data_IF_800211053598
#
_entry.id   IF_800211053598
#
_cell.length_a   1.000
_cell.length_b   1.000
_cell.length_c   1.000
_cell.angle_alpha   90.00
_cell.angle_beta   90.00
_cell.angle_gamma   90.00
#
_symmetry.space_group_name_H-M   'P 1'
#
loop_
_entity.id
_entity.type
_entity.pdbx_description
1 polymer ?
#
# COMPACT_ATOMS: atom_id res chain seq x y z
N UNK A 1 0.76 16.00 -11.44
CA UNK A 1 1.19 14.94 -12.22
C UNK A 1 1.85 15.69 -13.25
N UNK A 2 0.54 15.99 -13.97
CA UNK A 2 0.66 16.67 -15.74
C UNK A 2 2.43 17.24 -16.26
N UNK A 3 2.34 18.24 -15.60
CA UNK A 3 4.21 18.72 -15.52
C UNK A 3 5.04 18.18 -15.23
N UNK A 4 5.37 16.95 -14.84
CA UNK A 4 6.62 16.25 -14.07
C UNK A 4 6.44 14.82 -14.86
N UNK A 5 5.43 14.52 -15.01
CA UNK A 5 4.88 12.75 -15.40
C UNK A 5 4.92 12.45 -16.93
N UNK A 6 6.24 12.86 -17.06
CA UNK A 6 6.58 12.67 -18.71
C UNK A 6 7.04 11.91 -19.04
N UNK A 7 7.86 11.69 -19.32
CA UNK A 7 8.42 10.14 -20.02
C UNK A 7 8.93 8.98 -18.25
N UNK A 8 9.21 10.05 -17.26
CA UNK A 8 9.06 8.77 -15.91
C UNK A 8 8.10 9.16 -14.88
N UNK A 9 7.42 8.49 -14.39
CA UNK A 9 6.69 9.04 -13.21
C UNK A 9 7.70 9.48 -11.85
N UNK A 10 7.75 10.64 -11.61
CA UNK A 10 8.35 11.25 -10.39
C UNK A 10 7.05 11.80 -9.34
N UNK A 11 5.81 11.98 -9.39
CA UNK A 11 5.19 12.50 -8.45
C UNK A 11 3.88 11.32 -8.52
N UNK A 12 3.48 11.06 -7.68
CA UNK A 12 2.56 10.43 -7.11
C UNK A 12 1.29 10.42 -6.11
N UNK A 13 0.52 10.39 -6.67
CA UNK A 13 -0.86 10.81 -5.73
C UNK A 13 -1.24 9.37 -4.52
N UNK A 14 -1.88 9.96 -3.77
CA UNK A 14 -2.04 8.78 -2.23
C UNK A 14 -3.45 8.45 -2.92
N UNK A 15 -3.99 6.95 -3.23
CA UNK A 15 -4.83 6.24 -3.28
C UNK A 15 -5.45 5.82 -2.03
N UNK A 16 -6.58 6.20 -1.37
CA UNK A 16 -6.50 5.23 -0.14
C UNK A 16 -7.93 4.34 -0.28
N UNK A 17 -7.67 3.22 -0.42
CA UNK A 17 -8.66 2.14 -1.17
C UNK A 17 -9.52 1.56 0.06
N UNK A 18 -9.68 2.64 0.89
CA UNK A 18 -10.91 1.98 2.23
C UNK A 18 -11.98 2.94 2.11
N UNK A 19 -12.39 4.25 1.24
CA UNK A 19 -12.97 4.77 0.51
C UNK A 19 -13.70 4.37 -0.74
N UNK A 20 -14.84 4.02 -0.58
CA UNK A 20 -15.69 3.35 -1.60
C UNK A 20 -15.74 4.03 -2.98
N UNK A 21 -15.57 5.34 -3.34
CA UNK A 21 -15.16 6.22 -4.49
C UNK A 21 -13.97 6.09 -5.23
N UNK A 22 -13.17 5.25 -4.13
CA UNK A 22 -11.55 5.76 -4.73
C UNK A 22 -11.09 4.74 -5.75
N UNK A 23 -12.22 3.45 -6.09
CA UNK A 23 -11.04 2.81 -7.36
C UNK A 23 -11.42 3.41 -8.62
N UNK A 24 -12.89 3.93 -8.41
CA UNK A 24 -13.70 4.53 -9.66
C UNK A 24 -12.33 6.28 -9.79
N UNK A 25 -11.79 6.84 -8.73
CA UNK A 25 -11.25 8.06 -8.96
C UNK A 25 -9.90 7.53 -9.29
N UNK A 26 -9.39 6.27 -9.12
CA UNK A 26 -8.01 5.87 -9.93
C UNK A 26 -8.42 5.55 -11.20
N UNK A 27 -9.29 4.80 -11.69
CA UNK A 27 -9.57 4.94 -13.06
C UNK A 27 -10.32 6.02 -13.84
N UNK A 28 -10.55 7.35 -13.51
CA UNK A 28 -10.90 8.43 -14.10
C UNK A 28 -9.43 9.53 -13.77
N UNK A 29 -8.64 9.03 -13.05
CA UNK A 29 -7.44 9.51 -13.23
C UNK A 29 -6.52 8.96 -13.93
N UNK A 30 -6.41 7.80 -14.38
CA UNK A 30 -5.62 7.21 -15.29
C UNK A 30 -6.53 7.85 -17.14
N UNK A 31 -7.93 7.60 -16.99
CA UNK A 31 -8.20 8.12 -18.52
C UNK A 31 -7.61 9.60 -18.56
N UNK A 32 -7.72 10.25 -17.48
CA UNK A 32 -7.29 11.61 -18.03
C UNK A 32 -5.88 11.69 -18.17
N UNK A 33 -4.87 11.34 -17.36
CA UNK A 33 -3.90 10.95 -17.83
C UNK A 33 -3.10 10.84 -19.04
N UNK A 34 -3.93 9.57 -19.38
CA UNK A 34 -4.45 9.42 -20.82
C UNK A 34 -4.41 9.76 -21.86
N UNK A 35 -5.60 10.59 -21.95
CA UNK A 35 -6.26 12.24 -22.92
C UNK A 35 -4.88 13.26 -22.63
N UNK A 36 -4.51 13.22 -21.77
CA UNK A 36 -3.96 14.49 -21.18
C UNK A 36 -2.33 14.58 -21.38
N UNK A 37 -1.79 13.33 -22.10
CA UNK A 37 -0.70 12.49 -22.17
C UNK A 37 0.48 13.25 -21.11
N UNK A 38 0.29 12.71 -20.29
CA UNK A 38 1.23 12.15 -19.21
C UNK A 38 1.25 10.80 -18.31
N UNK A 39 2.04 10.20 -17.47
CA UNK A 39 2.03 8.96 -16.80
C UNK A 39 1.35 9.12 -15.39
N UNK A 40 0.57 8.64 -15.22
CA UNK A 40 -0.30 8.43 -13.41
C UNK A 40 0.95 7.52 -12.58
N UNK A 41 1.03 8.71 -11.68
CA UNK A 41 1.43 7.67 -10.17
C UNK A 41 0.70 7.71 -9.08
N UNK A 42 0.81 6.14 -8.73
CA UNK A 42 -0.48 5.95 -7.93
C UNK A 42 0.19 5.12 -6.84
N UNK A 43 0.05 5.58 -5.38
CA UNK A 43 0.51 5.35 -4.27
C UNK A 43 -0.92 4.36 -3.76
N UNK A 44 -0.85 3.29 -3.72
CA UNK A 44 -2.17 3.04 -3.11
C UNK A 44 -1.96 2.51 -1.66
N UNK A 45 -3.02 2.66 -0.87
CA UNK A 45 -2.94 2.59 0.89
C UNK A 45 -4.47 2.00 1.13
N UNK A 46 -4.34 1.38 2.03
CA UNK A 46 -5.75 1.12 2.69
C UNK A 46 -6.53 2.59 2.83
N UNK A 47 -5.49 2.79 4.14
CA UNK A 47 -6.05 4.51 4.68
C UNK A 47 -5.44 4.48 6.33
N UNK A 48 -5.25 5.51 6.50
CA UNK A 48 -4.87 5.52 8.49
C UNK A 48 -5.73 6.49 9.30
N UNK A 49 -7.10 6.77 8.96
CA UNK A 49 -8.08 7.70 9.14
C UNK A 49 -9.81 7.05 9.02
N UNK A 50 -9.86 5.78 9.48
CA UNK A 50 -11.04 5.59 9.09
C UNK A 50 -11.56 5.81 10.95
N UNK A 51 -11.07 5.74 11.83
CA UNK A 51 -11.75 6.18 12.84
C UNK A 51 -12.33 7.64 12.55
N UNK A 52 -11.36 8.40 12.81
CA UNK A 52 -11.59 10.05 11.68
C UNK A 52 -12.69 10.29 11.14
N UNK A 53 -12.65 9.41 10.19
CA UNK A 53 -13.78 9.80 9.04
C UNK A 53 -14.72 8.84 9.31
N UNK A 54 -15.43 8.26 10.49
CA UNK A 54 -16.69 7.64 10.75
C UNK A 54 -16.71 9.06 11.91
N UNK A 55 -16.18 9.01 12.89
CA UNK A 55 -16.66 9.74 13.68
C UNK A 55 -16.63 11.50 12.89
N UNK A 56 -16.27 11.55 12.27
CA UNK A 56 -17.01 13.13 11.45
C UNK A 56 -18.18 12.64 10.83
N UNK A 57 -18.42 11.87 9.88
CA UNK A 57 -19.65 11.13 9.14
C UNK A 57 -20.91 11.60 10.06
N UNK A 58 -20.39 10.39 11.34
CA UNK A 58 -21.80 10.72 12.68
C UNK A 58 -21.95 12.32 12.96
N UNK A 59 -21.03 13.43 13.14
CA UNK A 59 -20.60 14.17 13.93
C UNK A 59 -21.37 15.65 12.70
N UNK A 60 -21.33 15.33 11.74
CA UNK A 60 -21.81 15.91 10.70
C UNK A 60 -23.10 14.95 9.83
N UNK A 61 -23.89 14.31 10.44
CA UNK A 61 -24.78 13.35 9.74
C UNK A 61 -25.00 13.25 8.40
N UNK A 62 -23.33 12.98 7.56
CA UNK A 62 -23.35 12.16 6.60
C UNK A 62 -22.85 10.58 6.36
N UNK A 63 -23.66 9.89 5.38
CA UNK A 63 -22.91 8.25 5.31
C UNK A 63 -21.72 8.50 4.98
N UNK A 64 -20.98 7.57 5.68
CA UNK A 64 -19.67 7.43 5.89
C UNK A 64 -19.01 6.58 4.15
N UNK A 65 -17.90 7.28 4.15
CA UNK A 65 -17.38 7.58 2.95
C UNK A 65 -16.37 5.79 2.96
N UNK A 66 -16.51 5.55 3.65
CA UNK A 66 -15.53 4.28 3.84
C UNK A 66 -16.25 3.02 3.58
N UNK A 67 -15.80 1.81 3.28
CA UNK A 67 -15.96 0.52 3.24
C UNK A 67 -17.02 0.24 3.96
N UNK A 68 -18.09 -1.12 4.01
CA UNK A 68 -18.48 -1.56 5.42
C UNK A 68 -18.05 -2.43 6.15
N UNK A 69 -16.96 -2.43 5.47
CA UNK A 69 -15.75 -3.57 6.38
C UNK A 69 -14.19 -3.66 5.35
N UNK A 70 -13.33 -4.44 6.48
CA UNK A 70 -12.28 -4.80 6.35
C UNK A 70 -11.69 -5.61 4.47
N UNK A 71 -12.66 -6.39 4.80
CA UNK A 71 -13.01 -7.62 3.45
C UNK A 71 -13.57 -6.59 2.06
N UNK A 72 -14.28 -5.60 2.67
CA UNK A 72 -14.66 -4.98 1.15
C UNK A 72 -13.22 -3.51 0.91
N UNK A 73 -12.47 -3.44 2.18
CA UNK A 73 -11.74 -2.70 1.53
C UNK A 73 -10.42 -3.44 0.99
N UNK A 74 -10.35 -4.44 1.45
CA UNK A 74 -9.01 -5.44 0.80
C UNK A 74 -9.22 -5.79 -0.76
N UNK A 75 -10.52 -6.04 -0.93
CA UNK A 75 -11.08 -6.18 -2.27
C UNK A 75 -10.74 -4.96 -2.93
N UNK A 76 -11.34 -3.90 -2.63
CA UNK A 76 -11.16 -2.21 -3.81
C UNK A 76 -9.79 -2.18 -3.77
N UNK A 77 -8.89 -2.68 -2.85
CA UNK A 77 -7.64 -2.58 -2.15
C UNK A 77 -6.76 -3.21 -3.80
N UNK A 78 -7.19 -4.19 -3.28
CA UNK A 78 -6.84 -5.74 -4.69
C UNK A 78 -7.27 -5.29 -6.07
N UNK A 79 -8.55 -4.97 -6.34
CA UNK A 79 -8.69 -4.69 -7.51
C UNK A 79 -7.71 -3.28 -8.10
N UNK A 80 -7.32 -2.50 -7.06
CA UNK A 80 -6.66 -1.50 -7.50
C UNK A 80 -5.19 -1.86 -8.12
N UNK A 81 -4.69 -2.65 -7.40
CA UNK A 81 -3.71 -3.20 -8.00
C UNK A 81 -3.52 -4.02 -8.98
N UNK A 82 -4.41 -5.22 -9.07
CA UNK A 82 -4.77 -5.45 -10.48
C UNK A 82 -4.94 -4.31 -11.56
N UNK A 83 -5.56 -3.19 -11.44
CA UNK A 83 -5.67 -2.09 -12.44
C UNK A 83 -4.13 -1.68 -12.79
N UNK A 84 -3.55 -0.82 -12.00
CA UNK A 84 -2.45 -1.04 -11.97
C UNK A 84 -1.03 -1.64 -12.16
N UNK A 85 -1.27 -3.22 -12.49
CA UNK A 85 -0.35 -4.12 -12.97
C UNK A 85 -1.05 -4.63 -14.34
N UNK A 86 -2.10 -4.46 -14.62
CA UNK A 86 -2.96 -4.55 -16.30
C UNK A 86 -2.77 -3.34 -16.95
N UNK A 87 -2.37 -2.25 -16.44
CA UNK A 87 -2.01 -0.46 -17.07
C UNK A 87 -0.46 0.05 -16.87
N UNK A 88 0.30 -0.89 -16.76
CA UNK A 88 1.84 -0.61 -16.10
C UNK A 88 2.95 0.19 -16.76
N UNK A 89 2.52 0.02 -18.30
CA UNK A 89 3.33 1.55 -19.37
C UNK A 89 2.63 1.81 -19.14
N UNK A 90 1.39 2.74 -18.40
CA UNK A 90 0.99 4.11 -18.23
C UNK A 90 0.57 4.36 -16.76
N UNK A 91 0.78 3.75 -16.14
CA UNK A 91 0.69 4.26 -14.74
C UNK A 91 1.96 3.57 -13.89
N UNK A 92 3.04 4.26 -13.04
CA UNK A 92 3.18 3.54 -12.21
C UNK A 92 3.05 3.48 -10.91
N UNK A 93 2.80 2.73 -10.18
CA UNK A 93 2.07 2.49 -8.86
C UNK A 93 3.25 1.56 -7.65
N UNK A 94 2.75 2.00 -6.78
CA UNK A 94 3.17 1.78 -5.39
C UNK A 94 2.83 0.99 -4.33
N UNK A 95 2.78 -0.41 -4.31
CA UNK A 95 1.95 -1.27 -3.31
C UNK A 95 1.95 -1.06 -1.85
N UNK A 96 1.33 -0.01 -1.45
CA UNK A 96 1.49 0.58 0.16
C UNK A 96 0.61 -0.39 1.34
N UNK A 97 1.33 -1.58 0.94
CA UNK A 97 1.04 -2.29 2.34
C UNK A 97 2.06 -3.49 2.93
N UNK A 98 1.32 -4.22 4.36
CA UNK A 98 1.71 -4.71 4.98
C UNK A 98 1.20 -5.97 5.16
N UNK A 99 -0.27 -6.21 4.43
CA UNK A 99 -0.56 -7.62 3.91
C UNK A 99 -0.07 -8.21 3.00
N UNK A 100 0.63 -9.85 3.59
CA UNK A 100 1.23 -10.52 2.78
C UNK A 100 0.10 -11.15 1.22
N UNK A 101 -0.67 -11.76 1.60
CA UNK A 101 -2.09 -11.71 0.37
C UNK A 101 -1.94 -10.67 -0.88
N UNK A 102 -2.18 -9.39 -0.22
CA UNK A 102 -1.81 -8.36 -1.44
C UNK A 102 -0.74 -8.06 -2.00
N UNK A 103 0.94 -8.24 -1.17
CA UNK A 103 1.72 -8.33 -1.87
C UNK A 103 2.35 -9.75 -3.09
N UNK A 104 1.77 -10.89 -2.36
CA UNK A 104 1.44 -11.85 -3.27
C UNK A 104 0.87 -11.42 -4.53
N UNK A 105 -0.53 -11.20 -4.58
CA UNK A 105 -1.34 -11.07 -5.51
C UNK A 105 -0.62 -10.01 -6.68
N UNK A 106 0.35 -8.77 -6.42
CA UNK A 106 0.75 -8.56 -7.23
C UNK A 106 2.29 -8.77 -7.61
N UNK A 107 2.65 -9.54 -7.27
CA UNK A 107 4.07 -10.51 -7.23
C UNK A 107 3.57 -11.89 -8.22
N UNK A 108 2.70 -12.15 -8.20
CA UNK A 108 1.86 -13.38 -9.31
C UNK A 108 1.44 -12.52 -10.38
N UNK A 109 0.22 -11.50 -10.26
CA UNK A 109 0.27 -10.91 -11.71
C UNK A 109 1.30 -10.37 -12.70
N UNK A 110 2.51 -9.95 -11.84
CA UNK A 110 3.61 -9.31 -12.77
C UNK A 110 4.04 -10.90 -13.29
N UNK A 111 4.21 -11.87 -12.41
CA UNK A 111 4.76 -13.27 -12.62
C UNK A 111 3.82 -13.70 -14.12
N UNK A 112 3.06 -13.83 -13.86
CA UNK A 112 1.80 -14.35 -14.81
C UNK A 112 1.76 -13.18 -16.03
N UNK A 113 2.29 -12.33 -15.87
CA UNK A 113 2.29 -11.21 -17.16
C UNK A 113 3.50 -11.00 -18.07
N UNK A 114 4.02 -12.24 -17.79
CA UNK A 114 6.11 -11.91 -17.67
C UNK A 114 6.12 -10.79 -17.99
N UNK A 115 6.44 -10.13 -16.91
CA UNK A 115 7.06 -8.57 -16.50
C UNK A 115 7.85 -8.71 -15.96
N UNK A 116 9.04 -7.52 -16.42
CA UNK A 116 10.43 -8.53 -15.48
C UNK A 116 9.77 -7.54 -13.94
N UNK A 117 10.12 -8.51 -12.78
CA UNK A 117 10.35 -7.73 -11.57
C UNK A 117 10.35 -6.80 -11.14
N UNK A 118 11.82 -6.25 -11.91
CA UNK A 118 12.20 -5.03 -11.47
C UNK A 118 12.11 -4.07 -12.40
N UNK A 119 10.77 -4.18 -12.90
CA UNK A 119 10.26 -3.01 -13.98
C UNK A 119 9.78 -2.00 -12.75
N UNK A 120 10.55 -0.57 -13.17
CA UNK A 120 10.17 0.46 -12.45
C UNK A 120 8.76 1.35 -12.52
N UNK A 121 7.88 0.73 -13.02
CA UNK A 121 6.04 1.29 -13.28
C UNK A 121 5.68 0.91 -11.78
N UNK A 122 6.29 -0.88 -11.08
CA UNK A 122 5.76 -1.52 -10.32
C UNK A 122 6.49 -1.58 -9.14
N UNK A 123 5.91 -1.18 -7.86
CA UNK A 123 6.84 -1.02 -6.50
C UNK A 123 6.32 -1.46 -5.61
N UNK A 124 6.51 -2.12 -4.56
CA UNK A 124 5.93 -2.32 -2.92
C UNK A 124 6.83 -1.70 -1.92
N UNK A 125 5.87 -1.24 -1.09
CA UNK A 125 6.62 -0.58 0.39
C UNK A 125 5.88 -1.07 1.32
N UNK A 126 6.38 -0.55 2.70
CA UNK A 126 6.56 -0.98 3.85
C UNK A 126 6.90 0.31 4.75
N UNK A 127 5.89 0.26 5.86
CA UNK A 127 6.69 0.95 6.76
C UNK A 127 8.08 0.75 7.42
N UNK A 128 8.91 1.82 7.68
CA UNK A 128 9.96 1.04 8.39
C UNK A 128 9.72 0.60 9.61
N UNK A 129 10.35 -0.86 10.02
CA UNK A 129 10.56 -1.04 11.31
C UNK A 129 9.32 -1.99 11.43
N UNK A 130 8.37 -2.39 10.14
CA UNK A 130 7.52 -3.50 10.58
C UNK A 130 7.76 -4.64 9.14
N UNK A 131 7.10 -5.54 9.01
CA UNK A 131 6.86 -6.88 8.26
C UNK A 131 8.12 -6.66 7.32
N UNK A 132 9.47 -6.71 7.92
CA UNK A 132 10.68 -7.15 7.32
C UNK A 132 11.23 -8.31 6.88
N UNK A 133 10.16 -9.66 7.01
CA UNK A 133 10.33 -10.80 6.66
C UNK A 133 9.51 -10.59 5.09
N UNK A 134 8.64 -9.32 4.73
CA UNK A 134 7.77 -9.47 3.54
C UNK A 134 8.47 -8.72 2.47
N UNK A 135 9.60 -7.67 2.93
CA UNK A 135 10.45 -6.59 2.39
C UNK A 135 11.57 -7.55 1.84
N UNK A 136 12.33 -8.19 2.92
CA UNK A 136 13.54 -8.93 2.36
C UNK A 136 13.37 -9.97 1.50
N UNK A 137 12.37 -10.51 1.51
CA UNK A 137 12.09 -11.81 0.72
C UNK A 137 11.52 -11.10 -0.33
N UNK A 138 10.56 -10.05 -0.78
CA UNK A 138 10.22 -9.16 -2.12
C UNK A 138 11.55 -8.80 -2.91
N UNK A 139 12.09 -8.43 -1.93
CA UNK A 139 13.44 -7.84 -2.48
C UNK A 139 14.59 -9.20 -2.87
N UNK A 140 14.70 -9.98 -2.00
CA UNK A 140 15.40 -11.19 -2.68
C UNK A 140 14.74 -11.69 -3.70
N UNK A 141 13.64 -12.06 -3.88
CA UNK A 141 12.93 -12.00 -5.18
C UNK A 141 13.45 -11.85 -6.59
N UNK A 142 13.86 -10.07 -6.26
CA UNK A 142 13.96 -9.28 -7.13
C UNK A 142 13.11 -8.16 -7.92
N UNK A 143 12.25 -8.08 -6.54
CA UNK A 143 11.15 -7.08 -6.86
C UNK A 143 11.69 -5.70 -6.68
N UNK A 144 11.17 -5.33 -7.23
CA UNK A 144 11.50 -3.12 -6.34
C UNK A 144 10.65 -2.94 -5.40
N UNK A 145 11.23 -3.06 -4.21
CA UNK A 145 11.01 -2.85 -2.82
C UNK A 145 11.19 -1.41 -1.98
N UNK A 146 10.29 -0.65 -1.55
CA UNK A 146 10.87 0.36 -0.79
C UNK A 146 10.73 0.39 1.06
N UNK A 147 11.33 1.20 1.71
CA UNK A 147 10.55 1.96 3.00
C UNK A 147 10.20 3.17 3.85
N UNK A 148 8.98 3.08 3.95
CA UNK A 148 8.68 4.50 4.09
C UNK A 148 9.20 4.71 5.38
N UNK A 149 10.54 5.83 5.47
CA UNK A 149 10.99 5.88 6.19
C UNK A 149 10.44 7.70 6.85
N UNK A 150 10.07 7.83 7.81
CA UNK A 150 9.85 9.02 8.82
C UNK A 150 11.61 9.11 9.40
N UNK A 151 11.32 10.38 9.11
CA UNK A 151 12.58 11.27 9.70
C UNK A 151 12.45 12.72 9.60
N UNK A 152 13.19 13.23 11.04
CA UNK A 152 12.76 14.75 11.68
C UNK A 152 12.91 14.64 12.97
N UNK A 153 12.97 16.00 13.58
CA UNK A 153 13.35 16.29 15.04
C UNK A 153 12.29 15.52 15.30
N UNK A 154 12.38 14.93 16.73
CA UNK A 154 11.66 14.18 17.70
C UNK A 154 10.50 15.00 17.96
N UNK A 155 10.02 16.04 18.22
CA UNK A 155 8.56 17.32 18.07
C UNK A 155 8.09 16.90 17.10
N UNK A 156 8.54 16.74 15.75
CA UNK A 156 8.18 16.99 14.30
C UNK A 156 7.25 15.49 14.42
N UNK A 157 8.12 14.17 14.31
CA UNK A 157 8.05 13.37 14.32
C UNK A 157 6.89 12.58 15.30
N UNK A 158 6.82 13.10 16.47
CA UNK A 158 5.66 12.71 17.42
C UNK A 158 4.40 12.58 17.37
N UNK A 159 3.97 13.84 16.08
CA UNK A 159 2.18 12.82 16.15
C UNK A 159 1.72 11.56 15.08
N UNK A 160 3.09 11.78 14.23
CA UNK A 160 3.15 10.22 13.48
C UNK A 160 3.38 9.22 14.35
N UNK A 161 4.21 9.25 15.18
CA UNK A 161 4.39 7.72 16.30
C UNK A 161 3.08 7.64 17.05
N UNK A 162 2.47 8.32 17.49
CA UNK A 162 1.07 8.51 18.45
C UNK A 162 0.36 7.66 17.41
N UNK A 163 0.08 8.34 16.16
CA UNK A 163 -0.77 7.78 15.19
C UNK A 163 -0.89 6.27 14.77
N UNK A 164 0.72 5.64 14.57
CA UNK A 164 1.18 4.42 14.39
C UNK A 164 1.31 3.10 15.73
N UNK A 165 1.05 3.99 17.28
CA UNK A 165 1.18 3.42 18.22
C UNK A 165 -0.58 3.02 18.18
N UNK A 166 -1.42 3.59 17.86
CA UNK A 166 -2.57 3.52 17.70
C UNK A 166 -3.54 2.74 16.68
N UNK A 167 -2.61 2.86 15.86
CA UNK A 167 -3.23 1.46 14.63
C UNK A 167 -2.69 0.91 15.13
N UNK A 168 -1.24 0.43 15.27
CA UNK A 168 -0.47 -0.83 16.04
C UNK A 168 -1.19 -1.93 17.01
N UNK A 169 -1.72 -1.04 17.68
CA UNK A 169 -3.05 -1.82 18.64
C UNK A 169 -4.34 -2.10 18.32
N UNK A 170 -4.48 -1.70 16.92
CA UNK A 170 -5.76 -1.91 16.18
C UNK A 170 -5.66 -3.05 15.33
N UNK A 171 -3.94 -2.91 14.65
CA UNK A 171 -3.84 -3.98 13.84
C UNK A 171 -2.67 -5.30 14.43
N UNK A 172 -3.45 -5.93 15.47
CA UNK A 172 -2.90 -7.18 16.77
C UNK A 172 -2.54 -8.01 15.31
N UNK A 173 -2.98 -8.56 14.57
CA UNK A 173 -2.75 -9.62 13.46
C UNK A 173 -1.27 -10.28 13.12
N UNK A 174 -0.80 -8.65 12.37
CA UNK A 174 0.51 -9.17 11.59
C UNK A 174 1.65 -9.28 12.38
N UNK A 175 1.75 -8.46 13.61
CA UNK A 175 2.72 -7.94 14.62
C UNK A 175 2.52 -9.58 15.74
N UNK A 176 1.45 -10.17 15.83
CA UNK A 176 1.18 -11.10 16.83
C UNK A 176 1.89 -12.47 15.90
N UNK A 177 1.77 -12.77 14.54
CA UNK A 177 1.89 -13.87 13.67
C UNK A 177 3.86 -13.58 13.75
N UNK A 178 3.98 -12.14 13.26
CA UNK A 178 5.74 -12.74 12.96
C UNK A 178 6.68 -12.86 14.66
N UNK A 179 5.61 -12.61 15.33
CA UNK A 179 6.39 -12.92 16.60
C UNK A 179 6.02 -14.48 16.91
N UNK A 180 5.34 -15.13 16.58
CA UNK A 180 4.95 -16.81 16.59
C UNK A 180 5.91 -17.26 15.44
N UNK A 181 6.26 -16.79 14.35
CA UNK A 181 7.46 -17.30 13.05
C UNK A 181 8.38 -17.24 13.57
N UNK A 182 9.03 -16.07 14.67
CA UNK A 182 10.63 -16.28 15.15
C UNK A 182 10.37 -17.07 16.65
N UNK A 183 8.97 -16.83 17.24
CA UNK A 183 9.41 -18.10 18.50
C UNK A 183 9.40 -19.58 17.82
N UNK A 184 8.82 -20.02 16.85
CA UNK A 184 9.21 -21.31 16.27
C UNK A 184 10.29 -21.39 15.71
N UNK A 185 10.99 -20.49 14.74
CA UNK A 185 11.96 -20.25 14.55
C UNK A 185 13.40 -20.32 16.00
N UNK A 186 12.98 -20.12 16.99
CA UNK A 186 14.04 -20.07 17.92
C UNK A 186 14.22 -21.46 18.33
N UNK A 187 13.03 -21.86 19.02
CA UNK A 187 12.64 -23.55 18.83
C UNK A 187 13.01 -24.64 17.80
N UNK A 188 13.30 -24.29 16.65
CA UNK A 188 14.09 -25.22 15.78
C UNK A 188 15.90 -25.04 16.07
N UNK A 189 15.93 -24.00 15.97
CA UNK A 189 17.54 -23.94 16.31
C UNK A 189 17.63 -24.50 17.75
N UNK A 190 16.92 -24.75 18.76
CA UNK A 190 17.47 -24.86 20.33
C UNK A 190 17.45 -26.28 20.05
N UNK A 191 16.04 -27.22 19.15
CA UNK A 191 16.41 -28.47 19.12
C UNK A 191 17.40 -28.93 17.91
N UNK A 192 18.18 -28.20 17.27
CA UNK A 192 19.01 -28.79 16.46
C UNK A 192 20.57 -28.09 16.93
#
# INVERSE_FOLDING_TARGET
MKRYNKEKVVVYNTFQMYRHDRLEYLVNSYNRATEEGYLLGAKLVRGAYLEKENQRARDMNYPTPIHPNKAATDDAYDLGIKFCVDNYEKIASVAATHNEESCKKQAELIHKKGIQKDHAALNFCQLYGMSDNLTFNLAAAGYNVAKYVVYGQVKEVFPYLVRRAKENTAVSGDMSREYSWIKKELERRKNN
#
